data_IF_464475559750
#
_entry.id   IF_464475559750
#
_cell.length_a   1.000
_cell.length_b   1.000
_cell.length_c   1.000
_cell.angle_alpha   90.00
_cell.angle_beta   90.00
_cell.angle_gamma   90.00
#
_symmetry.space_group_name_H-M   'P 1'
#
loop_
_entity.id
_entity.type
_entity.pdbx_description
1 polymer ?
#
# COMPACT_ATOMS: atom_id res chain seq x y z
N UNK A 1 -15.69 -20.08 10.47
CA UNK A 1 -14.58 -19.58 10.47
C UNK A 1 -13.89 -20.83 10.12
N UNK A 2 -12.63 -20.09 9.44
CA UNK A 2 -11.68 -21.06 8.84
C UNK A 2 -10.74 -21.67 9.93
N UNK A 3 -11.00 -21.45 11.35
CA UNK A 3 -9.72 -22.01 12.39
C UNK A 3 -7.91 -21.29 12.26
N UNK A 4 -8.02 -20.43 11.50
CA UNK A 4 -6.78 -19.89 11.57
C UNK A 4 -6.67 -18.16 12.17
N UNK A 5 -5.81 -18.73 13.13
CA UNK A 5 -5.56 -17.49 13.84
C UNK A 5 -4.92 -16.38 13.23
N UNK A 6 -5.10 -15.16 13.61
CA UNK A 6 -4.20 -13.84 13.20
C UNK A 6 -3.33 -13.53 14.47
N UNK A 7 -2.05 -12.49 14.13
CA UNK A 7 -1.28 -12.21 15.17
C UNK A 7 -1.15 -10.49 14.58
N UNK A 8 -1.28 -9.40 15.36
CA UNK A 8 -1.40 -8.21 14.68
C UNK A 8 -0.31 -7.46 15.82
N UNK A 9 0.91 -7.68 15.29
CA UNK A 9 1.64 -6.89 15.86
C UNK A 9 2.61 -5.59 15.86
N UNK A 10 3.07 -4.88 16.72
CA UNK A 10 3.45 -3.10 16.26
C UNK A 10 2.85 -2.43 17.43
N UNK A 11 3.52 -0.85 17.19
CA UNK A 11 3.24 0.19 17.77
C UNK A 11 1.65 0.72 17.76
N UNK A 12 1.16 0.93 19.00
CA UNK A 12 -0.32 0.92 19.08
C UNK A 12 -1.44 0.59 17.88
N UNK A 13 -1.16 -0.64 17.93
CA UNK A 13 -1.62 -1.33 16.51
C UNK A 13 -3.54 -1.50 16.90
N UNK A 14 -3.49 -1.85 18.39
CA UNK A 14 -5.11 -2.04 18.43
C UNK A 14 -6.05 -1.12 18.42
N UNK A 15 -5.43 0.14 18.57
CA UNK A 15 -6.41 1.31 17.81
C UNK A 15 -5.92 1.57 17.13
N UNK A 16 -4.61 1.72 15.98
CA UNK A 16 -3.80 2.14 14.96
C UNK A 16 -3.34 3.56 14.98
N UNK A 17 -2.42 3.88 14.87
CA UNK A 17 -1.93 4.93 14.91
C UNK A 17 -2.56 6.10 14.29
N UNK A 18 -3.08 5.99 13.50
CA UNK A 18 -4.36 6.56 12.85
C UNK A 18 -5.96 6.52 13.45
N UNK A 19 -6.10 6.01 14.57
CA UNK A 19 -7.52 5.74 15.18
C UNK A 19 -8.45 5.36 14.00
N UNK A 20 -8.15 4.64 13.39
CA UNK A 20 -9.05 3.99 12.17
C UNK A 20 -9.48 2.28 12.50
N UNK A 21 -8.50 1.57 13.47
CA UNK A 21 -8.87 -0.06 13.42
C UNK A 21 -10.00 0.03 14.84
N UNK A 22 -9.39 -0.05 15.95
CA UNK A 22 -9.97 0.00 17.19
C UNK A 22 -10.31 -1.12 17.42
N UNK A 23 -9.79 -2.42 17.38
CA UNK A 23 -9.99 -3.73 17.30
C UNK A 23 -9.84 -4.41 18.68
N UNK A 24 -9.02 -3.33 19.67
CA UNK A 24 -8.89 -3.56 20.93
C UNK A 24 -9.67 -1.94 21.66
N UNK A 25 -10.95 -2.33 22.46
CA UNK A 25 -11.72 -1.37 22.85
C UNK A 25 -11.06 -1.49 24.10
N UNK A 26 -11.53 -0.42 25.35
CA UNK A 26 -10.95 -0.17 26.45
C UNK A 26 -12.30 0.63 27.02
N UNK A 27 -12.25 -0.24 28.12
CA UNK A 27 -13.69 0.04 29.00
C UNK A 27 -13.11 1.60 29.66
N UNK A 28 -14.14 2.70 29.76
CA UNK A 28 -13.43 3.95 30.41
C UNK A 28 -14.01 3.79 32.30
N UNK A 29 -14.01 3.47 32.64
CA UNK A 29 -13.82 2.88 33.78
C UNK A 29 -13.46 2.11 35.06
N UNK A 30 -13.04 0.94 33.84
CA UNK A 30 -12.26 -0.25 34.62
C UNK A 30 -11.13 -0.64 34.05
N UNK A 31 -10.50 0.06 32.55
CA UNK A 31 -9.97 0.10 31.67
C UNK A 31 -9.34 -1.67 31.27
N UNK A 32 -11.08 -2.05 31.36
CA UNK A 32 -10.61 -3.26 30.85
C UNK A 32 -10.50 -3.67 29.34
N UNK A 33 -9.67 -4.67 28.56
CA UNK A 33 -9.60 -4.73 27.37
C UNK A 33 -10.74 -5.97 26.63
N UNK A 34 -11.37 -5.18 26.04
CA UNK A 34 -12.43 -6.46 24.98
C UNK A 34 -11.95 -5.76 23.84
N UNK A 35 -11.77 -7.55 22.70
CA UNK A 35 -11.48 -7.61 21.31
C UNK A 35 -12.47 -8.24 20.80
N UNK A 36 -13.71 -7.48 20.05
CA UNK A 36 -15.07 -8.28 19.26
C UNK A 36 -14.80 -9.25 18.65
N UNK A 37 -13.82 -9.11 17.38
CA UNK A 37 -13.42 -10.24 16.88
C UNK A 37 -12.71 -11.87 17.56
N UNK A 38 -12.85 -11.61 19.00
CA UNK A 38 -12.38 -13.13 19.62
C UNK A 38 -14.03 -13.21 19.69
N UNK A 39 -15.53 -13.20 19.71
CA UNK A 39 -16.70 -13.16 20.55
C UNK A 39 -17.46 -13.19 19.63
N UNK A 40 -17.16 -13.76 17.96
CA UNK A 40 -17.68 -13.76 17.14
C UNK A 40 -18.74 -14.62 17.18
N UNK A 41 -18.35 -15.89 17.59
CA UNK A 41 -19.51 -17.39 17.43
C UNK A 41 -18.90 -17.93 18.51
N UNK A 42 -20.05 -18.70 19.38
CA UNK A 42 -19.28 -19.69 20.64
C UNK A 42 -17.87 -20.84 20.20
N UNK A 43 -18.63 -21.23 19.02
CA UNK A 43 -17.51 -22.39 18.46
C UNK A 43 -16.49 -21.91 17.25
N UNK A 44 -16.20 -20.37 17.51
CA UNK A 44 -14.72 -20.10 16.89
C UNK A 44 -13.73 -20.85 17.20
N UNK A 45 -12.90 -21.26 16.38
CA UNK A 45 -11.34 -21.82 16.77
C UNK A 45 -10.27 -21.20 16.50
N UNK A 46 -10.61 -20.07 15.49
CA UNK A 46 -9.26 -18.74 15.45
C UNK A 46 -9.39 -17.53 16.14
N UNK A 47 -8.33 -16.96 16.40
CA UNK A 47 -8.37 -15.84 17.97
C UNK A 47 -7.45 -15.20 16.79
N UNK A 48 -7.63 -13.30 17.00
CA UNK A 48 -6.90 -12.61 17.16
C UNK A 48 -5.99 -12.09 18.37
N UNK A 49 -4.80 -12.26 17.81
CA UNK A 49 -3.94 -11.58 19.12
C UNK A 49 -3.51 -10.28 19.05
N UNK A 50 -3.76 -9.22 19.60
CA UNK A 50 -3.04 -7.91 19.57
C UNK A 50 -1.86 -7.58 20.07
N UNK A 51 -0.82 -7.34 19.93
CA UNK A 51 0.14 -7.38 20.59
C UNK A 51 0.43 -5.88 19.86
N UNK A 52 0.36 -4.76 21.46
CA UNK A 52 0.37 -3.56 21.25
C UNK A 52 2.26 -3.62 21.34
N UNK A 53 3.03 -3.53 20.81
CA UNK A 53 4.39 -3.75 20.94
C UNK A 53 5.04 -2.65 21.87
N UNK A 54 6.19 -2.78 22.07
CA UNK A 54 7.39 -1.91 22.68
C UNK A 54 7.73 -0.76 21.64
N UNK A 55 8.78 0.12 21.68
CA UNK A 55 9.27 0.92 20.76
C UNK A 55 10.15 0.25 20.33
N UNK A 56 10.16 -0.54 19.60
CA UNK A 56 10.92 -1.36 18.81
C UNK A 56 11.08 -2.19 17.60
N UNK A 57 11.47 -1.54 16.50
CA UNK A 57 11.15 -2.04 15.41
C UNK A 57 12.15 -3.56 15.16
N UNK A 58 13.59 -3.72 15.11
CA UNK A 58 14.36 -4.67 14.90
C UNK A 58 13.82 -5.95 15.52
N UNK A 59 13.91 -5.86 17.37
CA UNK A 59 13.78 -7.04 18.14
C UNK A 59 12.34 -7.60 17.63
N UNK A 60 11.16 -6.57 17.41
CA UNK A 60 9.65 -7.30 17.23
C UNK A 60 9.55 -7.55 15.74
N UNK A 61 10.21 -6.87 14.46
CA UNK A 61 9.93 -7.67 13.30
C UNK A 61 10.75 -9.44 13.03
N UNK A 62 12.02 -9.08 13.81
CA UNK A 62 12.74 -10.31 13.86
C UNK A 62 11.37 -11.34 14.84
N UNK A 63 10.92 -11.18 15.86
CA UNK A 63 10.09 -12.40 16.27
C UNK A 63 8.99 -12.09 15.83
N UNK A 64 8.52 -11.50 14.79
CA UNK A 64 7.05 -12.12 14.50
C UNK A 64 7.21 -12.58 13.05
N UNK A 65 8.86 -12.66 12.49
CA UNK A 65 8.85 -13.12 11.39
C UNK A 65 9.19 -14.92 12.32
N UNK A 66 9.61 -14.94 13.20
CA UNK A 66 10.09 -16.23 13.95
C UNK A 66 8.67 -17.10 14.25
N UNK A 67 7.37 -16.08 14.43
CA UNK A 67 6.06 -16.91 14.83
C UNK A 67 5.45 -17.18 13.48
N UNK A 68 5.85 -16.25 12.53
CA UNK A 68 5.27 -16.77 11.08
C UNK A 68 6.33 -18.16 10.25
N UNK A 69 6.84 -18.25 10.40
CA UNK A 69 7.83 -19.51 10.57
C UNK A 69 7.38 -20.75 11.15
N UNK A 70 7.30 -20.73 12.37
CA UNK A 70 6.60 -21.61 13.32
C UNK A 70 5.50 -22.06 13.10
N UNK A 71 4.62 -21.72 12.71
CA UNK A 71 3.23 -21.82 12.40
C UNK A 71 2.71 -20.79 11.16
N UNK A 72 3.18 -21.86 9.82
CA UNK A 72 2.75 -21.26 8.53
C UNK A 72 1.06 -21.24 8.19
N UNK A 73 0.37 -21.79 9.08
CA UNK A 73 -1.31 -21.89 8.84
C UNK A 73 -1.97 -20.67 9.16
N UNK A 74 -1.07 -19.87 10.06
CA UNK A 74 -1.80 -18.44 10.79
C UNK A 74 -1.63 -17.16 9.78
N UNK A 75 -2.04 -16.13 10.29
CA UNK A 75 -1.68 -14.88 9.53
C UNK A 75 -0.75 -14.16 10.37
N UNK A 76 0.47 -13.82 10.30
CA UNK A 76 1.33 -12.28 11.08
C UNK A 76 1.14 -11.39 10.54
N UNK A 77 1.19 -10.29 11.01
CA UNK A 77 1.26 -8.91 10.70
C UNK A 77 2.03 -8.48 11.32
N UNK A 78 3.00 -7.39 10.76
CA UNK A 78 3.74 -6.44 11.75
C UNK A 78 3.45 -5.45 10.89
N UNK A 79 2.77 -4.25 11.67
CA UNK A 79 2.71 -2.70 11.41
C UNK A 79 3.66 -1.87 12.01
N UNK A 80 4.44 -1.11 11.05
CA UNK A 80 5.39 -0.42 11.35
C UNK A 80 4.36 1.26 11.88
N UNK A 81 4.64 2.63 12.50
CA UNK A 81 3.79 2.91 13.40
C UNK A 81 4.13 3.98 11.67
N UNK A 82 4.86 4.62 11.12
CA UNK A 82 5.13 4.86 10.12
C UNK A 82 5.88 3.98 9.04
N UNK A 83 5.83 3.92 7.56
CA UNK A 83 6.46 2.78 7.07
C UNK A 83 7.69 3.59 7.12
N UNK A 84 8.27 4.77 7.14
CA UNK A 84 9.43 4.99 6.87
C UNK A 84 10.32 4.84 8.16
N UNK A 85 10.07 4.33 9.40
CA UNK A 85 10.63 3.25 10.26
C UNK A 85 11.01 2.18 9.76
N UNK A 86 11.09 1.43 9.34
CA UNK A 86 11.33 0.32 9.03
C UNK A 86 12.63 -0.47 8.50
N UNK A 87 13.11 0.87 8.18
CA UNK A 87 14.60 1.00 8.28
C UNK A 87 15.22 0.39 9.30
N UNK A 88 15.05 0.69 11.10
CA UNK A 88 15.20 0.29 12.00
C UNK A 88 15.55 -1.32 12.38
N UNK A 89 14.75 -2.07 11.31
CA UNK A 89 15.00 -3.60 11.16
C UNK A 89 15.28 -3.82 9.62
N UNK A 90 15.90 -2.97 9.40
CA UNK A 90 16.73 -3.58 8.13
C UNK A 90 17.61 -4.77 7.92
N UNK A 91 18.33 -5.19 8.87
CA UNK A 91 19.06 -6.62 8.86
C UNK A 91 17.98 -7.24 8.87
N UNK A 92 16.65 -7.46 9.51
CA UNK A 92 15.85 -8.62 9.54
C UNK A 92 15.00 -8.59 7.98
N UNK A 93 14.66 -7.69 7.27
CA UNK A 93 14.55 -7.35 6.08
C UNK A 93 15.22 -7.90 5.18
N UNK A 94 16.46 -7.35 5.23
CA UNK A 94 17.50 -8.66 4.36
C UNK A 94 18.12 -9.30 4.71
N UNK A 95 17.95 -10.06 5.69
CA UNK A 95 18.91 -11.53 5.85
C UNK A 95 18.00 -12.44 6.16
N UNK A 96 16.39 -12.05 6.52
CA UNK A 96 15.31 -12.87 6.95
C UNK A 96 14.17 -13.02 5.70
N UNK A 97 13.36 -11.88 5.67
CA UNK A 97 12.48 -11.45 5.07
C UNK A 97 12.48 -11.32 3.31
N UNK A 98 13.49 -11.07 2.84
CA UNK A 98 14.07 -10.88 1.36
C UNK A 98 14.55 -12.00 0.79
N UNK A 99 15.19 -12.93 1.87
CA UNK A 99 16.09 -13.89 1.07
C UNK A 99 16.39 -15.24 2.02
N UNK A 100 15.15 -15.39 2.89
CA UNK A 100 14.85 -16.27 3.90
C UNK A 100 14.65 -17.47 2.66
N UNK A 101 13.32 -17.44 1.67
CA UNK A 101 12.98 -18.56 0.96
C UNK A 101 14.13 -19.24 0.18
N UNK A 102 14.91 -18.26 -0.11
CA UNK A 102 15.89 -18.68 -1.26
C UNK A 102 17.20 -19.61 -0.35
N UNK A 103 17.22 -19.20 1.00
CA UNK A 103 18.16 -19.49 1.79
C UNK A 103 18.04 -21.14 2.69
N UNK A 104 16.36 -21.23 2.91
CA UNK A 104 16.09 -22.06 3.90
C UNK A 104 14.30 -23.39 3.61
N UNK A 105 14.32 -22.81 1.84
CA UNK A 105 12.72 -23.28 1.67
C UNK A 105 11.69 -23.06 2.46
N UNK A 106 11.01 -22.14 2.31
CA UNK A 106 9.94 -21.62 3.21
C UNK A 106 8.86 -21.73 1.86
N UNK A 107 7.23 -22.17 1.66
CA UNK A 107 6.45 -22.15 0.91
C UNK A 107 5.50 -20.70 0.74
N UNK A 108 5.83 -20.35 1.91
CA UNK A 108 4.96 -19.19 2.48
C UNK A 108 5.56 -17.46 2.22
N UNK A 109 4.80 -16.95 1.38
CA UNK A 109 5.72 -16.05 1.09
C UNK A 109 5.45 -14.38 2.02
N UNK A 110 6.18 -13.44 2.11
CA UNK A 110 6.15 -12.71 3.14
C UNK A 110 5.73 -11.13 1.81
N UNK A 111 4.37 -10.62 2.27
CA UNK A 111 3.79 -9.69 1.51
C UNK A 111 4.08 -8.47 2.53
N UNK A 112 4.49 -7.43 1.41
CA UNK A 112 5.09 -5.93 1.57
C UNK A 112 3.86 -4.79 1.18
N UNK A 113 3.15 -4.19 1.96
CA UNK A 113 2.34 -3.59 2.01
C UNK A 113 2.85 -2.30 2.15
N UNK A 114 2.49 -0.99 0.94
CA UNK A 114 2.77 0.18 0.99
C UNK A 114 1.03 0.71 2.07
N UNK A 115 1.09 0.86 3.24
CA UNK A 115 -0.16 1.08 3.61
C UNK A 115 -1.00 2.74 3.48
N UNK A 116 -2.08 2.83 3.21
CA UNK A 116 -2.63 3.91 3.52
C UNK A 116 -2.65 5.14 4.55
N UNK A 117 -2.58 6.53 4.63
CA UNK A 117 -2.83 7.05 5.77
C UNK A 117 -4.07 7.60 5.25
N UNK A 118 -4.17 8.30 4.05
CA UNK A 118 -4.61 9.21 3.68
C UNK A 118 -6.14 8.68 2.71
N UNK A 119 -6.10 7.25 2.38
CA UNK A 119 -7.25 6.32 2.20
C UNK A 119 -7.90 5.99 2.98
N UNK A 120 -7.63 5.91 4.05
CA UNK A 120 -8.36 5.51 5.31
C UNK A 120 -9.42 6.28 5.64
N UNK A 121 -10.04 7.49 5.32
CA UNK A 121 -11.01 8.78 5.16
C UNK A 121 -11.05 9.37 3.76
N UNK A 122 -10.78 8.74 2.88
CA UNK A 122 -11.08 9.85 1.24
C UNK A 122 -12.55 8.95 1.27
N UNK A 123 -13.82 10.09 0.94
CA UNK A 123 -14.58 9.14 0.69
C UNK A 123 -14.61 8.62 -1.14
N UNK A 124 -13.84 8.91 -1.97
CA UNK A 124 -13.70 8.47 -2.56
C UNK A 124 -13.00 6.54 -3.08
N UNK A 125 -12.49 6.45 -1.51
CA UNK A 125 -11.67 5.04 -1.28
C UNK A 125 -12.64 4.33 -0.63
N UNK A 126 -13.70 3.69 -1.20
CA UNK A 126 -14.69 3.18 -0.47
C UNK A 126 -14.97 1.80 -1.54
N UNK A 127 -15.10 0.62 -1.05
CA UNK A 127 -15.67 -0.48 -2.08
C UNK A 127 -16.90 -0.82 -1.16
N UNK A 128 -17.95 -1.08 -1.79
CA UNK A 128 -19.27 -2.32 -1.97
C UNK A 128 -19.06 -3.19 -1.22
N UNK A 129 -20.23 -3.85 -0.42
CA UNK A 129 -19.89 -5.17 -0.25
C UNK A 129 -19.32 -6.41 -1.13
N UNK A 130 -20.40 -6.28 -2.66
CA UNK A 130 -20.03 -7.06 -3.65
C UNK A 130 -18.72 -6.96 -4.08
N UNK A 131 -17.75 -6.24 -3.41
CA UNK A 131 -16.43 -6.29 -3.86
C UNK A 131 -15.39 -7.34 -3.02
N UNK A 132 -16.08 -8.24 -1.25
CA UNK A 132 -16.15 -8.70 -1.15
C UNK A 132 -16.41 -10.06 -0.55
N UNK A 133 -17.39 -10.37 -1.70
CA UNK A 133 -18.26 -11.94 -1.60
C UNK A 133 -17.22 -12.90 -2.69
N UNK A 134 -18.48 -13.86 -2.52
CA UNK A 134 -17.49 -15.22 -3.27
C UNK A 134 -17.31 -14.90 -4.43
N UNK A 135 -16.46 -15.53 -5.35
CA UNK A 135 -16.31 -15.26 -6.73
C UNK A 135 -15.65 -13.82 -6.99
N UNK A 136 -14.86 -13.00 -5.94
CA UNK A 136 -14.06 -12.18 -6.56
C UNK A 136 -12.59 -12.12 -6.00
N UNK A 137 -11.67 -11.62 -6.49
CA UNK A 137 -10.04 -11.88 -6.11
C UNK A 137 -9.53 -10.68 -5.87
N UNK A 138 -8.37 -10.33 -5.61
CA UNK A 138 -7.62 -9.22 -5.45
C UNK A 138 -6.81 -9.39 -7.23
N UNK A 139 -7.46 -7.99 -7.20
CA UNK A 139 -7.04 -7.36 -8.49
C UNK A 139 -5.67 -7.07 -8.96
N UNK A 140 -4.87 -7.48 -9.21
CA UNK A 140 -3.07 -7.01 -9.30
C UNK A 140 -3.00 -5.58 -10.49
N UNK A 141 -4.16 -5.26 -11.58
CA UNK A 141 -4.59 -4.48 -11.91
C UNK A 141 -5.86 -3.72 -12.37
N UNK A 142 -5.93 -2.68 -11.86
CA UNK A 142 -7.00 -1.90 -11.76
C UNK A 142 -7.54 -0.69 -13.02
N UNK A 143 -8.10 -1.23 -14.18
CA UNK A 143 -8.45 -0.93 -15.20
C UNK A 143 -9.33 0.55 -14.61
N UNK A 144 -9.21 2.01 -16.05
CA UNK A 144 -10.20 2.47 -16.19
C UNK A 144 -11.48 2.39 -16.88
N UNK A 145 -12.85 2.45 -16.41
CA UNK A 145 -14.06 1.92 -16.57
C UNK A 145 -14.92 3.05 -17.32
N UNK A 146 -14.35 4.53 -17.06
CA UNK A 146 -14.75 6.01 -17.14
C UNK A 146 -14.42 6.55 -18.11
N UNK A 147 -13.61 6.59 -19.10
CA UNK A 147 -12.84 7.06 -19.75
C UNK A 147 -13.60 6.11 -21.50
N UNK A 148 -13.72 6.59 -22.55
CA UNK A 148 -14.20 5.96 -23.52
C UNK A 148 -12.85 5.42 -24.36
N UNK A 149 -12.76 4.46 -24.61
CA UNK A 149 -12.03 3.67 -25.29
C UNK A 149 -11.35 4.03 -27.06
N UNK A 150 -12.49 4.93 -27.25
CA UNK A 150 -12.16 4.97 -28.77
C UNK A 150 -11.76 6.23 -28.71
N UNK A 151 -11.79 6.83 -27.67
CA UNK A 151 -11.31 8.82 -27.56
C UNK A 151 -9.54 8.74 -27.12
N UNK A 152 -9.26 7.39 -26.69
CA UNK A 152 -7.98 7.65 -26.31
C UNK A 152 -6.74 8.15 -27.05
N UNK A 153 -5.81 8.57 -26.30
CA UNK A 153 -4.26 8.71 -27.05
C UNK A 153 -2.79 8.64 -25.92
N UNK A 154 -4.12 8.53 -24.78
CA UNK A 154 -2.82 8.42 -23.36
C UNK A 154 -2.90 7.68 -22.79
N UNK A 155 -2.10 6.73 -22.23
CA UNK A 155 -2.03 6.04 -20.69
C UNK A 155 -0.93 6.72 -19.70
N UNK A 156 -1.66 6.84 -18.54
CA UNK A 156 -1.15 6.93 -17.40
C UNK A 156 -1.42 5.87 -16.75
N UNK A 157 -0.16 5.26 -16.27
CA UNK A 157 -0.06 3.99 -15.22
C UNK A 157 -0.14 4.99 -13.92
N UNK A 158 -0.29 4.28 -12.71
CA UNK A 158 -0.11 4.73 -11.68
C UNK A 158 -0.18 4.26 -10.39
N UNK A 159 0.37 4.15 -9.07
CA UNK A 159 0.01 2.81 -8.02
C UNK A 159 -0.29 4.21 -6.60
N UNK A 160 -0.93 3.37 -5.92
CA UNK A 160 -1.45 3.80 -4.44
C UNK A 160 -2.45 4.93 -4.81
N UNK A 161 -2.53 5.96 -3.30
CA UNK A 161 -3.06 7.19 -3.52
C UNK A 161 -2.79 8.63 -4.83
N UNK A 162 -1.80 8.51 -5.47
CA UNK A 162 -1.78 9.28 -6.53
C UNK A 162 -2.92 9.23 -7.70
N UNK A 163 -3.23 8.17 -7.68
CA UNK A 163 -4.51 7.86 -8.24
C UNK A 163 -5.84 8.54 -8.29
N UNK A 164 -6.10 8.98 -6.92
CA UNK A 164 -7.33 9.80 -6.80
C UNK A 164 -7.26 10.94 -6.86
N UNK A 165 -5.58 11.51 -6.32
CA UNK A 165 -5.47 13.14 -7.48
C UNK A 165 -5.57 13.44 -8.37
N UNK A 166 -5.01 12.44 -9.48
CA UNK A 166 -5.22 12.60 -10.33
C UNK A 166 -6.63 12.36 -11.12
N UNK A 167 -7.17 11.61 -10.84
CA UNK A 167 -8.79 11.34 -11.32
C UNK A 167 -9.36 12.64 -10.77
N UNK A 168 -9.51 13.29 -9.73
CA UNK A 168 -9.98 14.92 -9.55
C UNK A 168 -9.94 15.39 -10.36
N UNK A 169 -8.38 15.89 -10.95
CA UNK A 169 -7.84 16.69 -11.92
C UNK A 169 -8.22 16.40 -13.01
N UNK A 170 -8.37 15.42 -13.33
CA UNK A 170 -8.61 14.88 -14.93
C UNK A 170 -10.07 14.94 -15.21
N UNK A 171 -11.51 14.77 -13.91
CA UNK A 171 -12.30 15.17 -14.07
C UNK A 171 -12.71 16.84 -14.12
N UNK A 172 -12.03 17.50 -13.09
CA UNK A 172 -12.30 18.69 -13.39
C UNK A 172 -12.02 19.52 -14.61
N UNK A 173 -10.44 18.72 -15.42
CA UNK A 173 -10.33 19.46 -16.57
C UNK A 173 -10.99 18.82 -17.66
N UNK A 174 -11.77 18.02 -17.25
CA UNK A 174 -13.03 17.78 -18.48
C UNK A 174 -12.05 17.13 -19.35
N UNK A 175 -11.04 16.19 -19.32
CA UNK A 175 -10.00 15.59 -20.11
C UNK A 175 -11.09 14.17 -20.38
N UNK A 176 -11.12 13.68 -21.63
CA UNK A 176 -12.01 12.24 -22.26
C UNK A 176 -10.82 11.25 -23.08
N UNK A 177 -9.71 12.10 -22.93
CA UNK A 177 -8.84 11.70 -24.37
C UNK A 177 -7.43 10.41 -23.32
N UNK A 178 -7.74 10.14 -22.09
CA UNK A 178 -6.78 9.12 -21.45
C UNK A 178 -7.59 7.79 -21.08
N UNK A 179 -7.32 6.75 -21.30
CA UNK A 179 -7.43 5.27 -21.28
C UNK A 179 -7.05 4.22 -22.35
N UNK A 180 -6.76 3.03 -21.98
CA UNK A 180 -5.63 2.31 -22.83
C UNK A 180 -6.33 1.48 -23.95
N UNK A 181 -5.86 2.26 -25.16
CA UNK A 181 -5.36 0.99 -26.26
C UNK A 181 -5.33 1.40 -27.93
N UNK A 182 -4.71 0.95 -28.59
CA UNK A 182 -3.64 1.78 -29.61
C UNK A 182 -2.72 3.00 -28.54
N UNK A 183 -1.78 3.65 -28.43
CA UNK A 183 -1.69 4.08 -27.69
C UNK A 183 -0.22 4.95 -28.09
N UNK A 184 0.14 5.93 -27.61
CA UNK A 184 0.96 7.16 -28.77
C UNK A 184 2.43 6.79 -27.76
N UNK A 185 1.94 6.77 -26.23
CA UNK A 185 2.98 6.98 -24.87
C UNK A 185 2.09 6.10 -23.59
N UNK A 186 3.06 6.30 -22.80
CA UNK A 186 3.25 5.53 -22.46
C UNK A 186 3.15 5.88 -20.59
N UNK A 187 2.87 6.74 -19.77
CA UNK A 187 3.47 7.33 -19.21
C UNK A 187 3.29 6.93 -17.75
N UNK A 188 4.41 6.88 -16.94
CA UNK A 188 4.50 6.26 -15.47
C UNK A 188 4.61 7.68 -14.31
N UNK A 189 3.07 8.14 -13.82
CA UNK A 189 3.12 9.11 -12.93
C UNK A 189 3.01 8.22 -11.11
N UNK A 190 3.81 8.99 -10.46
CA UNK A 190 3.79 8.75 -9.28
C UNK A 190 4.80 10.49 -8.14
N UNK A 191 4.21 10.47 -7.02
CA UNK A 191 4.32 10.94 -6.10
C UNK A 191 5.93 10.66 -5.77
N UNK A 192 6.30 10.19 -5.21
CA UNK A 192 7.82 10.24 -4.68
C UNK A 192 9.03 10.30 -5.59
N UNK A 193 10.10 10.34 -5.14
CA UNK A 193 11.65 11.23 -5.93
C UNK A 193 11.88 10.52 -7.11
N UNK A 194 12.18 10.35 -8.30
CA UNK A 194 12.22 9.81 -9.68
C UNK A 194 13.64 8.77 -9.16
N UNK A 195 14.16 8.73 -7.86
CA UNK A 195 15.20 7.67 -7.39
C UNK A 195 14.55 6.72 -6.25
N UNK A 196 13.38 6.80 -6.07
CA UNK A 196 12.31 6.83 -5.06
C UNK A 196 11.36 6.14 -5.84
N UNK A 197 9.94 5.23 -5.22
CA UNK A 197 8.84 4.80 -5.74
C UNK A 197 9.36 3.75 -6.26
N UNK A 198 8.56 3.33 -7.57
CA UNK A 198 8.45 2.10 -8.51
C UNK A 198 9.11 2.34 -9.95
N UNK A 199 9.52 3.35 -9.78
CA UNK A 199 10.06 4.20 -11.88
C UNK A 199 10.98 3.29 -11.92
N UNK A 200 12.21 2.92 -11.35
CA UNK A 200 13.70 2.70 -11.13
C UNK A 200 13.24 0.88 -11.56
N UNK A 201 12.26 0.46 -10.30
CA UNK A 201 11.54 -0.86 -10.91
C UNK A 201 11.23 -1.03 -11.83
N UNK A 202 9.71 -0.64 -12.08
CA UNK A 202 8.75 -0.69 -13.58
C UNK A 202 9.16 -0.26 -15.03
N UNK A 203 10.19 0.83 -15.03
CA UNK A 203 10.85 1.11 -16.19
C UNK A 203 11.29 0.16 -17.16
N UNK A 204 12.51 -0.66 -16.60
CA UNK A 204 13.43 -1.95 -17.41
C UNK A 204 11.93 -2.56 -17.78
N UNK A 205 11.02 -3.05 -16.59
CA UNK A 205 10.28 -3.88 -16.80
C UNK A 205 9.25 -4.24 -17.92
N UNK A 206 8.67 -2.46 -18.07
CA UNK A 206 7.72 -2.57 -19.16
C UNK A 206 8.16 -2.15 -20.30
N UNK A 207 9.29 -2.00 -20.55
CA UNK A 207 10.02 -1.96 -21.88
C UNK A 207 10.66 -2.62 -22.41
N UNK A 208 11.18 -3.83 -22.11
CA UNK A 208 11.51 -5.66 -21.91
C UNK A 208 10.21 -6.11 -22.66
N UNK A 209 9.30 -6.26 -21.42
CA UNK A 209 7.78 -6.92 -21.90
C UNK A 209 7.30 -6.33 -23.19
N UNK A 210 6.86 -5.37 -22.98
CA UNK A 210 6.12 -4.70 -24.11
C UNK A 210 6.71 -4.03 -25.46
N UNK A 211 7.96 -3.53 -25.15
CA UNK A 211 8.85 -2.87 -26.73
C UNK A 211 8.15 -1.59 -26.85
N UNK A 212 8.00 -1.04 -25.65
CA UNK A 212 7.70 0.16 -25.71
C UNK A 212 8.01 1.44 -24.71
N UNK A 213 8.32 2.41 -25.18
CA UNK A 213 9.24 3.29 -24.46
C UNK A 213 8.12 3.65 -23.08
N UNK A 214 8.24 3.70 -21.35
CA UNK A 214 7.67 4.41 -20.75
C UNK A 214 8.13 5.70 -20.33
N UNK A 215 7.69 7.14 -20.31
CA UNK A 215 7.75 8.24 -20.15
C UNK A 215 7.43 8.12 -18.75
N UNK A 216 8.61 9.21 -17.78
CA UNK A 216 8.32 9.61 -16.13
C UNK A 216 7.48 10.97 -15.76
N UNK A 217 6.83 10.94 -14.94
CA UNK A 217 6.07 12.04 -14.84
C UNK A 217 6.22 12.46 -13.01
N UNK A 218 6.37 12.75 -12.46
CA UNK A 218 6.80 13.14 -10.64
C UNK A 218 7.88 14.23 -10.36
N UNK A 219 8.21 13.72 -9.41
CA UNK A 219 9.17 14.51 -8.26
C UNK A 219 10.48 14.07 -9.18
N UNK A 220 11.40 15.49 -9.11
CA UNK A 220 12.97 15.29 -9.21
C UNK A 220 13.54 14.14 -8.60
N UNK A 221 14.89 14.02 -8.66
CA UNK A 221 15.50 13.10 -8.26
C UNK A 221 15.90 14.38 -6.76
N UNK A 222 15.98 13.46 -5.17
CA UNK A 222 16.45 14.02 -4.17
C UNK A 222 16.96 13.05 -2.98
N UNK A 223 17.70 13.71 -2.37
CA UNK A 223 18.45 12.96 -1.19
C UNK A 223 17.65 12.70 0.17
N UNK A 224 16.72 13.73 0.15
CA UNK A 224 15.44 12.95 1.58
C UNK A 224 14.34 12.58 0.59
N UNK A 225 13.34 11.70 1.53
CA UNK A 225 12.53 11.26 1.24
C UNK A 225 11.07 12.02 0.79
N UNK A 226 11.14 13.35 1.26
CA UNK A 226 10.62 14.45 1.25
C UNK A 226 10.49 15.75 1.52
N UNK A 227 10.44 16.65 1.00
CA UNK A 227 10.50 18.25 1.58
C UNK A 227 10.27 18.77 2.08
N UNK A 228 11.10 19.40 3.81
CA UNK A 228 10.58 19.61 4.97
C UNK A 228 10.10 21.26 4.98
N UNK A 229 9.80 21.51 3.44
CA UNK A 229 9.04 22.66 3.41
C UNK A 229 7.42 22.57 2.75
N UNK A 230 6.79 22.99 3.65
CA UNK A 230 5.33 22.96 3.14
C UNK A 230 5.00 23.49 1.97
N UNK A 231 5.50 25.16 1.53
CA UNK A 231 5.18 25.88 0.43
C UNK A 231 6.14 25.34 -0.75
N UNK A 232 6.81 24.33 -0.55
CA UNK A 232 7.92 23.56 -1.60
C UNK A 232 7.06 22.03 -2.51
N UNK A 233 6.35 21.36 -0.95
CA UNK A 233 5.45 20.42 -1.48
C UNK A 233 4.32 20.57 -1.89
N UNK A 234 3.68 21.84 -2.23
CA UNK A 234 2.91 22.40 -2.40
C UNK A 234 3.00 22.53 -3.91
N UNK A 235 4.05 22.95 -4.62
CA UNK A 235 4.61 23.35 -5.46
C UNK A 235 5.01 22.01 -5.95
N UNK A 236 5.41 20.91 -5.58
CA UNK A 236 6.00 19.57 -5.77
C UNK A 236 4.05 18.83 -6.40
N UNK A 237 3.54 18.76 -5.61
CA UNK A 237 2.15 18.61 -5.85
C UNK A 237 1.69 18.98 -6.79
N UNK A 238 1.34 20.09 -7.24
CA UNK A 238 0.75 20.88 -8.37
C UNK A 238 1.76 20.72 -9.50
N UNK A 239 2.88 20.01 -9.70
CA UNK A 239 3.70 19.96 -10.94
C UNK A 239 3.74 18.88 -10.96
N UNK A 240 3.65 17.65 -10.28
CA UNK A 240 2.96 16.22 -10.55
C UNK A 240 1.51 15.71 -11.10
N UNK A 241 0.52 16.20 -10.47
CA UNK A 241 -1.12 16.75 -11.30
C UNK A 241 -0.84 16.97 -12.31
N UNK A 242 -0.29 18.12 -12.73
CA UNK A 242 -0.60 18.84 -14.62
C UNK A 242 0.87 18.17 -15.28
N UNK A 243 1.83 17.89 -14.92
CA UNK A 243 2.81 17.41 -15.71
C UNK A 243 2.35 15.80 -16.81
N UNK A 244 1.52 15.23 -16.30
CA UNK A 244 1.44 13.90 -16.86
C UNK A 244 -0.05 14.18 -17.48
N UNK A 245 -0.87 14.72 -17.04
CA UNK A 245 -1.52 15.10 -17.73
C UNK A 245 -1.61 16.40 -19.38
N UNK A 246 -0.67 17.77 -19.09
CA UNK A 246 -0.56 18.51 -19.94
C UNK A 246 0.58 18.61 -20.73
N UNK A 247 1.67 17.91 -19.77
CA UNK A 247 3.08 18.52 -20.66
C UNK A 247 3.81 17.83 -21.22
N UNK A 248 3.79 16.30 -21.16
CA UNK A 248 4.45 15.79 -22.22
C UNK A 248 4.21 15.15 -23.41
N UNK A 249 4.87 15.87 -23.76
CA UNK A 249 5.00 15.98 -25.32
C UNK A 249 5.85 15.55 -26.32
#
# INVERSE_FOLDING_TARGET
MEGRNVRLSGEDVGRGTFSHRHVMLVDQQTEAVHIPLNCIHPQQKGFLEVANSILSEEAVLGFEYGMAFDCPDNLYLWEAQFGDFYNGAQIIVDAFIASGECKILNYRKPLVIVAPKVLLRLADAVSPLSDLTQGTHFKTVIGDHIANHLKVKRVILVSGKHYYELNKERVKANIEDVAILRVEKFIWSQEEHRNMGAWSFIKPRFENLLGRKLVYAGRGEAATPAVGASTLHRKEVEHILREPLYNIK
#
